data_IF_061451554547
#
_entry.id   IF_061451554547
#
_cell.length_a   1.000
_cell.length_b   1.000
_cell.length_c   1.000
_cell.angle_alpha   90.00
_cell.angle_beta   90.00
_cell.angle_gamma   90.00
#
_symmetry.space_group_name_H-M   'P 1'
#
loop_
_entity.id
_entity.type
_entity.pdbx_description
1 polymer ?
#
# COMPACT_ATOMS: atom_id res chain seq x y z
N UNK A 1 -13.38 12.53 -21.05
CA UNK A 1 -13.89 11.42 -20.10
C UNK A 1 -12.57 10.48 -19.83
N UNK A 2 -11.75 10.95 -18.40
CA UNK A 2 -10.91 10.08 -18.35
C UNK A 2 -11.58 8.06 -18.13
N UNK A 3 -10.61 7.23 -17.94
CA UNK A 3 -10.91 5.93 -18.19
C UNK A 3 -11.63 5.76 -16.49
N UNK A 4 -13.09 5.45 -15.90
CA UNK A 4 -13.46 5.04 -14.36
C UNK A 4 -13.95 5.97 -14.08
N UNK A 5 -14.40 7.28 -14.48
CA UNK A 5 -14.90 8.53 -14.49
C UNK A 5 -16.43 8.55 -15.36
N UNK A 6 -17.51 8.65 -14.37
CA UNK A 6 -18.61 8.61 -14.99
C UNK A 6 -19.65 10.15 -14.71
N UNK A 7 -20.17 10.55 -15.49
CA UNK A 7 -21.25 12.06 -15.26
C UNK A 7 -22.71 11.26 -15.42
N UNK A 8 -23.80 11.58 -14.60
CA UNK A 8 -24.86 10.84 -14.34
C UNK A 8 -25.67 12.49 -13.83
N UNK A 9 -26.60 12.72 -14.76
CA UNK A 9 -27.79 13.72 -13.64
C UNK A 9 -26.75 14.93 -13.08
N UNK A 10 -25.47 15.27 -13.23
CA UNK A 10 -24.99 16.27 -12.70
C UNK A 10 -24.07 15.97 -11.98
N UNK A 11 -23.95 14.60 -11.53
CA UNK A 11 -22.87 13.97 -10.90
C UNK A 11 -21.68 13.75 -11.72
N UNK A 12 -20.51 13.90 -11.11
CA UNK A 12 -19.51 13.22 -11.68
C UNK A 12 -19.06 12.06 -10.34
N UNK A 13 -18.97 10.68 -10.72
CA UNK A 13 -18.98 9.90 -9.90
C UNK A 13 -18.26 9.00 -10.69
N UNK A 14 -17.09 8.06 -10.13
CA UNK A 14 -16.01 7.04 -10.45
C UNK A 14 -15.29 7.08 -9.67
N UNK A 15 -14.02 5.52 -9.80
CA UNK A 15 -13.38 4.88 -9.19
C UNK A 15 -11.99 5.14 -10.34
N UNK A 16 -11.39 6.56 -10.43
CA UNK A 16 -10.40 6.34 -11.64
C UNK A 16 -9.18 5.27 -11.31
N UNK A 17 -9.02 4.63 -11.91
CA UNK A 17 -8.00 3.49 -12.59
C UNK A 17 -6.66 4.23 -13.18
N UNK A 18 -5.81 3.66 -12.33
CA UNK A 18 -4.62 3.83 -12.58
C UNK A 18 -3.40 3.07 -12.69
N UNK A 19 -3.13 2.19 -13.97
CA UNK A 19 -2.61 0.75 -14.51
C UNK A 19 -0.81 0.68 -14.22
N UNK A 20 -0.96 2.32 -14.38
CA UNK A 20 1.17 2.06 -14.13
C UNK A 20 1.14 3.34 -13.21
N UNK A 21 1.60 3.18 -12.05
CA UNK A 21 2.47 4.34 -11.16
C UNK A 21 3.44 4.87 -11.42
N UNK A 22 4.57 3.57 -11.91
CA UNK A 22 5.66 4.36 -11.93
C UNK A 22 6.43 4.17 -11.29
N UNK A 23 7.27 5.64 -10.84
CA UNK A 23 7.78 5.65 -9.61
C UNK A 23 6.82 6.94 -8.57
N UNK A 24 5.48 7.26 -9.00
CA UNK A 24 5.21 8.27 -8.65
C UNK A 24 3.88 8.30 -8.15
N UNK A 25 3.98 8.67 -6.48
CA UNK A 25 2.97 8.40 -5.71
C UNK A 25 1.52 9.57 -6.16
N UNK A 26 1.44 10.77 -6.85
CA UNK A 26 0.24 11.04 -7.50
C UNK A 26 0.15 11.53 -9.02
N UNK A 27 -1.19 11.60 -9.29
CA UNK A 27 -1.56 11.52 -10.64
C UNK A 27 -2.78 12.78 -10.89
N UNK A 28 -2.42 13.64 -11.24
CA UNK A 28 -3.82 14.17 -11.96
C UNK A 28 -4.40 14.06 -12.93
N UNK A 29 -5.95 14.18 -13.07
CA UNK A 29 -6.85 14.05 -13.97
C UNK A 29 -7.80 15.10 -14.28
N UNK A 30 -7.20 15.79 -15.57
CA UNK A 30 -8.30 16.60 -16.10
C UNK A 30 -9.74 16.14 -16.39
N UNK A 31 -10.84 16.80 -15.72
CA UNK A 31 -12.02 16.02 -16.37
C UNK A 31 -13.27 17.63 -16.83
N UNK A 32 -13.31 17.51 -18.08
CA UNK A 32 -13.96 18.43 -18.44
C UNK A 32 -15.61 17.97 -18.51
N UNK A 33 -16.49 19.09 -18.31
CA UNK A 33 -17.79 18.74 -17.99
C UNK A 33 -17.97 20.01 -18.92
N UNK A 34 -19.37 19.44 -19.81
CA UNK A 34 -19.88 20.74 -20.59
C UNK A 34 -21.53 20.17 -20.75
N UNK A 35 -21.99 21.59 -20.43
CA UNK A 35 -23.66 21.68 -19.86
C UNK A 35 -24.08 22.51 -21.41
N UNK A 36 -25.34 21.80 -21.84
CA UNK A 36 -25.66 22.51 -23.38
C UNK A 36 -27.32 22.92 -22.21
N UNK A 37 -27.46 23.79 -23.14
CA UNK A 37 -28.84 24.54 -22.55
C UNK A 37 -30.18 24.41 -23.54
N UNK A 38 -31.58 24.44 -23.62
CA UNK A 38 -32.51 24.23 -24.53
C UNK A 38 -32.51 24.91 -25.83
N UNK A 39 -31.46 26.23 -26.11
CA UNK A 39 -31.05 26.68 -27.22
C UNK A 39 -29.57 25.98 -27.85
N UNK A 40 -29.26 24.89 -27.69
CA UNK A 40 -28.19 24.37 -27.71
C UNK A 40 -26.34 24.87 -27.47
N UNK A 41 -26.60 26.25 -26.68
CA UNK A 41 -25.29 26.81 -26.17
C UNK A 41 -24.67 26.45 -25.24
N UNK A 42 -23.47 25.83 -25.30
CA UNK A 42 -22.38 24.82 -24.32
C UNK A 42 -21.50 26.07 -23.64
N UNK A 43 -21.08 25.36 -22.31
CA UNK A 43 -20.56 25.73 -21.73
C UNK A 43 -19.57 24.54 -21.29
N UNK A 44 -18.37 25.10 -21.03
CA UNK A 44 -17.44 24.22 -20.55
C UNK A 44 -16.51 24.43 -19.00
N UNK A 45 -16.59 23.73 -18.79
CA UNK A 45 -15.86 23.59 -17.33
C UNK A 45 -14.47 22.60 -16.80
N UNK A 46 -13.50 22.70 -16.70
CA UNK A 46 -12.67 21.75 -16.27
C UNK A 46 -12.22 21.55 -14.73
N UNK A 47 -12.01 20.94 -14.45
CA UNK A 47 -11.59 20.15 -12.98
C UNK A 47 -10.74 19.49 -13.02
N UNK A 48 -9.71 19.68 -12.13
CA UNK A 48 -8.49 18.67 -12.03
C UNK A 48 -8.70 17.84 -10.45
N UNK A 49 -8.55 16.37 -10.46
CA UNK A 49 -8.63 15.49 -9.64
C UNK A 49 -7.47 15.03 -9.56
N UNK A 50 -6.66 14.97 -8.42
CA UNK A 50 -5.52 14.42 -7.74
C UNK A 50 -5.61 13.10 -7.06
N UNK A 51 -5.40 11.92 -7.41
CA UNK A 51 -5.31 10.64 -7.29
C UNK A 51 -4.06 10.36 -6.42
N UNK A 52 -4.14 10.03 -5.08
CA UNK A 52 -3.06 9.21 -4.26
C UNK A 52 -2.71 7.99 -4.75
N UNK A 53 -1.41 7.81 -4.97
CA UNK A 53 -1.59 6.16 -4.65
C UNK A 53 -1.97 5.29 -3.14
N UNK A 54 -2.39 3.85 -3.29
CA UNK A 54 -2.95 3.26 -1.94
C UNK A 54 -2.66 1.95 -2.44
N UNK A 55 -1.11 1.74 -2.20
CA UNK A 55 -1.07 0.23 -2.65
C UNK A 55 -1.66 -1.09 -2.07
N UNK A 56 -1.74 -1.03 -0.63
CA UNK A 56 -2.45 -2.43 -0.26
C UNK A 56 -4.38 -1.90 0.27
N UNK A 57 -4.37 -0.70 -0.54
CA UNK A 57 -5.87 -0.56 -0.55
C UNK A 57 -6.62 -0.36 0.93
N UNK A 58 -6.03 0.23 2.11
CA UNK A 58 -6.73 0.32 3.39
C UNK A 58 -7.12 1.68 3.32
N UNK A 59 -7.10 2.41 2.55
CA UNK A 59 -7.22 4.13 2.62
C UNK A 59 -6.40 4.85 2.78
N UNK A 60 -5.54 4.78 3.24
CA UNK A 60 -4.18 6.14 3.44
C UNK A 60 -3.92 5.63 2.30
N UNK A 61 -3.32 7.07 2.14
CA UNK A 61 -2.10 7.10 0.97
C UNK A 61 -0.36 6.87 1.03
N UNK A 62 -0.19 6.50 0.61
CA UNK A 62 1.30 5.85 0.47
C UNK A 62 2.41 6.70 1.14
N UNK A 63 1.98 8.33 0.58
CA UNK A 63 3.30 8.84 1.61
C UNK A 63 2.03 9.20 2.69
N UNK A 64 1.54 8.71 3.68
CA UNK A 64 1.08 8.77 4.39
C UNK A 64 1.01 7.50 5.12
N UNK A 65 1.09 5.98 4.82
CA UNK A 65 1.43 4.77 4.98
C UNK A 65 2.79 4.97 5.45
N UNK A 66 2.86 3.75 6.59
CA UNK A 66 4.37 3.30 6.78
C UNK A 66 4.60 1.82 6.84
N UNK A 67 3.44 1.39 5.86
CA UNK A 67 3.97 -0.24 5.79
C UNK A 67 2.54 0.26 4.59
N UNK A 68 3.11 0.65 3.94
CA UNK A 68 2.52 0.86 1.84
C UNK A 68 2.17 -0.31 1.17
N UNK A 69 2.21 -1.69 1.77
CA UNK A 69 1.78 -2.92 1.11
C UNK A 69 1.11 -4.14 1.76
N UNK A 70 0.80 -3.80 3.38
CA UNK A 70 0.53 -4.19 4.13
C UNK A 70 0.83 -5.85 4.62
N UNK A 71 2.43 -5.99 4.19
CA UNK A 71 2.73 -7.17 4.66
C UNK A 71 3.21 -7.23 5.87
N UNK A 72 3.13 -6.39 7.00
CA UNK A 72 3.59 -5.93 8.22
C UNK A 72 5.10 -5.98 8.46
N UNK A 73 5.38 -5.15 7.80
CA UNK A 73 7.41 -4.66 7.57
C UNK A 73 6.97 -3.32 7.57
N UNK A 74 7.81 -2.44 8.04
CA UNK A 74 7.34 -0.99 7.90
C UNK A 74 8.42 -0.71 6.79
N UNK A 75 7.79 0.20 5.89
CA UNK A 75 8.67 0.99 4.82
C UNK A 75 9.97 1.26 4.80
N UNK A 76 10.32 1.79 6.14
CA UNK A 76 11.51 2.38 6.48
C UNK A 76 12.85 0.67 6.67
N UNK A 77 12.19 0.07 7.30
CA UNK A 77 13.22 -1.27 7.63
C UNK A 77 13.31 -1.62 6.43
N UNK A 78 12.11 -1.79 5.09
CA UNK A 78 12.48 -2.21 4.28
C UNK A 78 13.88 -1.96 3.36
N UNK A 79 13.23 -0.19 3.20
CA UNK A 79 14.02 0.58 2.25
C UNK A 79 15.45 0.17 2.97
N UNK A 80 15.98 0.09 3.90
CA UNK A 80 17.28 -0.12 4.92
C UNK A 80 17.69 -1.68 4.21
N UNK A 81 16.34 -2.98 4.40
CA UNK A 81 17.19 -4.01 3.51
C UNK A 81 17.15 -4.43 2.44
N UNK A 82 16.92 -3.31 1.87
CA UNK A 82 16.73 -3.37 0.34
C UNK A 82 15.84 -4.25 -0.58
N UNK A 83 14.37 -4.67 0.45
CA UNK A 83 13.49 -4.72 -0.55
C UNK A 83 11.90 -3.95 -0.56
N UNK A 84 11.35 -4.19 -1.33
CA UNK A 84 10.45 -3.41 -2.02
C UNK A 84 9.25 -3.01 -0.96
N UNK A 85 8.55 -2.07 -0.51
CA UNK A 85 7.51 -1.48 0.41
C UNK A 85 6.14 -1.65 -0.61
N UNK A 86 6.70 -2.10 -1.55
CA UNK A 86 5.11 -2.15 -2.85
C UNK A 86 4.44 -3.27 -3.08
N UNK A 87 5.10 -4.28 -2.90
CA UNK A 87 5.54 -5.87 -3.08
C UNK A 87 5.11 -6.75 -1.68
N UNK A 88 3.94 -6.90 -1.44
CA UNK A 88 3.96 -7.82 -0.36
C UNK A 88 4.32 -9.23 0.08
N UNK A 89 5.64 -9.58 -1.05
CA UNK A 89 6.03 -10.59 -1.06
C UNK A 89 7.51 -10.39 -1.29
N UNK A 90 7.79 -9.03 -1.09
CA UNK A 90 9.53 -8.50 -0.99
C UNK A 90 9.50 -8.03 0.61
N UNK A 91 10.23 -9.40 1.24
CA UNK A 91 10.52 -9.55 2.39
C UNK A 91 11.58 -9.67 2.81
N UNK A 92 12.61 -8.75 4.41
CA UNK A 92 13.46 -9.41 4.54
C UNK A 92 13.34 -11.00 5.21
N UNK A 93 14.61 -11.50 4.74
CA UNK A 93 14.37 -12.85 5.34
C UNK A 93 14.38 -12.77 7.04
N UNK A 94 13.25 -13.13 7.45
CA UNK A 94 13.95 -13.66 8.97
C UNK A 94 14.71 -14.41 9.24
N UNK A 95 16.03 -14.16 9.72
CA UNK A 95 16.91 -14.74 10.47
C UNK A 95 16.18 -16.07 11.47
N UNK A 96 15.19 -16.76 10.85
CA UNK A 96 14.82 -18.23 11.08
C UNK A 96 16.23 -18.53 12.35
N UNK A 97 16.07 -18.46 13.07
CA UNK A 97 16.98 -18.75 14.63
C UNK A 97 16.43 -20.24 13.83
N UNK A 98 16.77 -21.32 13.43
CA UNK A 98 16.11 -22.66 13.63
C UNK A 98 16.60 -22.97 15.08
N UNK A 99 15.47 -22.99 15.63
CA UNK A 99 15.17 -23.79 17.26
C UNK A 99 15.46 -25.59 16.59
N UNK A 100 16.34 -26.13 16.49
CA UNK A 100 16.46 -26.94 15.96
C UNK A 100 16.24 -27.84 17.16
N UNK A 101 15.38 -28.40 17.02
CA UNK A 101 14.79 -29.48 17.92
C UNK A 101 15.13 -30.99 17.28
N UNK A 102 16.42 -31.46 18.12
CA UNK A 102 16.80 -32.68 18.35
C UNK A 102 18.34 -32.53 18.57
N UNK A 103 18.54 -32.47 19.90
CA UNK A 103 19.92 -32.64 20.21
C UNK A 103 19.65 -33.30 22.05
N UNK A 104 19.28 -34.79 21.49
CA UNK A 104 19.45 -35.38 22.89
C UNK A 104 20.84 -35.10 23.71
N UNK A 105 21.08 -34.69 25.19
CA UNK A 105 21.99 -35.04 25.93
C UNK A 105 21.33 -35.09 27.30
N UNK A 106 20.67 -36.20 27.89
CA UNK A 106 20.62 -36.63 29.22
C UNK A 106 21.25 -35.42 30.14
N UNK A 107 20.84 -35.05 31.21
CA UNK A 107 21.14 -35.69 32.73
C UNK A 107 20.11 -35.27 33.63
N UNK A 108 18.76 -35.80 34.35
CA UNK A 108 18.86 -35.62 35.61
C UNK A 108 19.06 -36.29 36.78
N UNK A 109 18.89 -36.17 38.15
CA UNK A 109 19.51 -35.16 39.19
C UNK A 109 20.45 -36.22 39.86
N UNK A 110 21.45 -36.03 40.46
CA UNK A 110 22.29 -36.81 41.73
C UNK A 110 22.43 -35.60 42.75
N UNK A 111 22.11 -35.87 44.04
CA UNK A 111 22.46 -35.45 45.52
C UNK A 111 24.06 -35.32 45.69
N UNK A 112 24.38 -34.34 46.04
CA UNK A 112 25.10 -34.62 47.78
C UNK A 112 25.32 -33.57 48.73
N UNK A 113 25.79 -33.62 49.81
CA UNK A 113 25.59 -32.57 50.87
C UNK A 113 26.73 -31.83 51.30
N UNK A 114 26.41 -30.54 51.76
CA UNK A 114 27.58 -30.60 52.73
C UNK A 114 28.11 -29.23 53.11
N UNK A 115 28.74 -28.13 54.02
CA UNK A 115 29.15 -27.55 55.02
C UNK A 115 30.39 -26.40 54.10
N UNK A 116 29.99 -25.30 54.36
CA UNK A 116 30.85 -24.53 55.05
C UNK A 116 30.09 -23.19 55.88
#
# INVERSE_FOLDING_TARGET
QPDGVEIKEGKISGTPEVKDWGKDEEKDFTVKVTAEDEAGNKSETEFEIKVQRDTDKDGIPDIHDKDDDGDGVPDDVEKEKGTDPKDPNSKPEDKKTSVDESGKKSVKPTDDKQDT
#
